data_IF_438038317401
#
_entry.id   IF_438038317401
#
_cell.length_a   1.000
_cell.length_b   1.000
_cell.length_c   1.000
_cell.angle_alpha   90.00
_cell.angle_beta   90.00
_cell.angle_gamma   90.00
#
_symmetry.space_group_name_H-M   'P 1'
#
loop_
_entity.id
_entity.type
_entity.pdbx_description
1 polymer ?
#
# COMPACT_ATOMS: atom_id res chain seq x y z
N UNK A 1 -0.03 -16.58 15.77
CA UNK A 1 0.12 -16.77 14.15
C UNK A 1 0.09 -15.68 13.88
N UNK A 2 0.87 -15.13 13.10
CA UNK A 2 1.06 -13.83 12.21
C UNK A 2 0.31 -14.47 10.89
N UNK A 3 -1.13 -13.91 10.50
CA UNK A 3 -1.53 -14.31 9.21
C UNK A 3 -0.99 -13.74 8.33
N UNK A 4 -1.04 -14.39 6.96
CA UNK A 4 -0.57 -14.16 5.65
C UNK A 4 -0.69 -12.05 5.28
N UNK A 5 0.80 -11.85 5.05
CA UNK A 5 0.09 -10.50 4.89
C UNK A 5 0.28 -9.84 3.12
N UNK A 6 -0.65 -9.47 2.70
CA UNK A 6 -0.56 -9.46 1.44
C UNK A 6 -0.76 -8.06 0.72
N UNK A 7 -0.57 -7.84 -0.58
CA UNK A 7 0.16 -6.31 -1.14
C UNK A 7 1.18 -6.43 -1.90
N UNK A 8 0.55 -4.98 -2.66
CA UNK A 8 1.80 -4.76 -3.74
C UNK A 8 1.94 -3.62 -4.17
N UNK A 9 3.05 -3.05 -4.33
CA UNK A 9 3.54 -1.43 -4.45
C UNK A 9 3.08 -0.93 -5.68
N UNK A 10 2.66 -0.08 -5.52
CA UNK A 10 1.86 1.16 -6.46
C UNK A 10 2.55 2.95 -6.25
N UNK A 11 3.13 3.54 -6.69
CA UNK A 11 3.67 4.54 -6.24
C UNK A 11 2.60 5.55 -7.35
N UNK A 12 2.19 6.32 -6.23
CA UNK A 12 0.81 7.32 -6.18
C UNK A 12 0.79 7.93 -7.15
N UNK A 13 1.73 8.51 -7.97
CA UNK A 13 2.18 9.68 -8.69
C UNK A 13 2.36 8.70 -10.30
N UNK A 14 2.46 7.86 -10.46
CA UNK A 14 2.37 6.79 -11.87
C UNK A 14 0.82 6.04 -11.83
N UNK A 15 -0.33 6.46 -11.92
CA UNK A 15 -1.23 6.29 -11.90
C UNK A 15 -1.39 5.48 -13.75
N UNK A 16 -0.82 6.56 -14.65
CA UNK A 16 -1.46 6.83 -16.09
C UNK A 16 -0.56 5.74 -16.99
N UNK A 17 0.51 4.63 -16.50
CA UNK A 17 0.94 3.81 -16.89
C UNK A 17 0.01 2.55 -17.15
N UNK A 18 -0.39 2.94 -19.09
CA UNK A 18 -0.90 2.00 -19.70
C UNK A 18 -0.64 0.64 -19.56
N UNK A 19 0.55 0.31 -19.62
CA UNK A 19 0.95 -1.23 -19.70
C UNK A 19 0.96 -2.10 -18.37
N UNK A 20 0.05 -1.62 -17.27
CA UNK A 20 -0.05 -2.28 -15.96
C UNK A 20 1.32 -2.64 -15.26
N UNK A 21 2.34 -2.16 -15.41
CA UNK A 21 3.60 -2.70 -15.44
C UNK A 21 4.25 -2.67 -13.67
N UNK A 22 4.72 -3.56 -13.11
CA UNK A 22 5.18 -3.39 -11.82
C UNK A 22 5.37 -1.59 -11.31
N UNK A 23 4.98 -1.37 -9.85
CA UNK A 23 4.90 -0.12 -9.28
C UNK A 23 4.02 1.23 -9.76
N UNK A 24 2.88 0.35 -10.79
CA UNK A 24 1.71 1.54 -11.20
C UNK A 24 0.68 1.11 -10.34
N UNK A 25 -0.41 2.33 -10.36
CA UNK A 25 -1.10 1.65 -9.35
C UNK A 25 -2.60 1.37 -9.83
N UNK A 26 -2.69 0.57 -11.22
CA UNK A 26 -3.34 -0.17 -11.82
C UNK A 26 -2.72 -1.92 -11.22
N UNK A 27 -1.27 -2.27 -11.80
CA UNK A 27 -0.55 -2.97 -11.14
C UNK A 27 -0.93 -3.59 -9.64
N UNK A 28 -0.82 -2.66 -8.54
CA UNK A 28 -1.02 -2.61 -7.19
C UNK A 28 -2.55 -2.88 -7.02
N UNK A 29 -3.65 -2.36 -8.36
CA UNK A 29 -4.91 -2.46 -7.66
C UNK A 29 -5.37 -4.09 -8.23
N UNK A 30 -4.45 -4.28 -9.48
CA UNK A 30 -4.97 -5.82 -10.05
C UNK A 30 -4.39 -7.32 -8.80
N UNK A 31 -3.53 -6.77 -8.15
CA UNK A 31 -2.83 -8.03 -7.36
C UNK A 31 -3.50 -7.40 -6.15
N UNK A 32 -3.59 -6.49 -5.35
CA UNK A 32 -4.65 -6.63 -4.29
C UNK A 32 -5.92 -6.99 -4.16
N UNK A 33 -6.82 -6.60 -5.64
CA UNK A 33 -7.92 -7.15 -6.01
C UNK A 33 -7.77 -8.73 -5.62
N UNK A 34 -6.96 -9.29 -6.81
CA UNK A 34 -6.69 -10.94 -6.87
C UNK A 34 -6.64 -11.38 -5.26
N UNK A 35 -5.97 -11.24 -4.22
CA UNK A 35 -4.97 -11.39 -3.37
C UNK A 35 -6.79 -11.27 -2.15
N UNK A 36 -7.70 -10.09 -2.38
CA UNK A 36 -8.68 -10.53 -1.81
C UNK A 36 -9.94 -11.17 -1.87
N UNK A 37 -10.18 -11.21 -3.46
CA UNK A 37 -10.96 -12.76 -4.18
C UNK A 37 -10.58 -13.65 -3.79
N UNK A 38 -9.50 -14.14 -3.83
CA UNK A 38 -8.69 -15.30 -3.53
C UNK A 38 -9.26 -15.67 -1.99
N UNK A 39 -8.64 -14.99 -0.90
CA UNK A 39 -9.27 -14.54 0.11
C UNK A 39 -10.83 -15.06 0.74
N UNK A 40 -11.62 -14.06 -0.06
CA UNK A 40 -13.04 -13.79 0.10
C UNK A 40 -14.16 -15.36 -0.53
N UNK A 41 -13.35 -16.05 -1.49
CA UNK A 41 -13.51 -17.26 -2.19
C UNK A 41 -13.33 -18.63 -1.19
N UNK A 42 -12.19 -18.55 0.13
CA UNK A 42 -11.79 -19.76 0.52
C UNK A 42 -12.57 -19.95 1.90
N UNK A 43 -13.19 -20.75 2.45
CA UNK A 43 -13.83 -20.84 3.32
C UNK A 43 -12.95 -21.33 4.91
N UNK A 44 -11.33 -21.76 4.48
CA UNK A 44 -10.57 -22.55 4.77
C UNK A 44 -9.73 -21.00 5.71
N UNK A 45 -10.10 -19.65 4.89
CA UNK A 45 -9.54 -18.50 5.14
C UNK A 45 -10.26 -17.47 5.87
N UNK A 46 -10.31 -17.21 7.13
CA UNK A 46 -10.78 -16.43 8.36
C UNK A 46 -10.63 -15.42 8.51
N UNK A 47 -9.44 -15.18 7.62
CA UNK A 47 -9.31 -13.05 7.11
C UNK A 47 -8.16 -12.79 6.50
N UNK A 48 -7.66 -11.99 6.14
CA UNK A 48 -6.62 -10.78 5.63
C UNK A 48 -6.05 -9.98 5.69
N UNK A 49 -4.90 -9.05 6.44
CA UNK A 49 -4.18 -8.33 6.65
C UNK A 49 -3.82 -7.74 5.58
N UNK A 50 -4.07 -6.20 4.93
CA UNK A 50 -3.25 -5.66 3.77
C UNK A 50 -1.72 -5.21 4.27
N UNK A 51 -1.05 -5.84 4.02
CA UNK A 51 0.46 -5.23 4.01
C UNK A 51 0.36 -3.92 3.09
N UNK A 52 0.22 -2.42 3.33
CA UNK A 52 -0.01 -1.91 4.75
C UNK A 52 -1.29 -0.86 4.37
N UNK A 53 -1.22 0.46 5.36
CA UNK A 53 -2.82 1.15 5.20
C UNK A 53 -2.13 2.30 4.93
N UNK A 54 -0.66 2.83 4.91
CA UNK A 54 0.02 4.03 4.69
C UNK A 54 1.20 3.78 4.10
N UNK A 55 1.53 4.19 2.91
CA UNK A 55 3.46 4.82 2.28
C UNK A 55 4.10 4.77 3.74
N UNK A 56 5.51 4.28 4.01
CA UNK A 56 5.90 4.93 5.21
C UNK A 56 7.61 4.51 4.38
N UNK A 57 8.28 5.38 5.37
CA UNK A 57 9.86 5.55 5.35
C UNK A 57 10.51 4.31 6.10
N UNK A 58 11.06 3.83 4.92
CA UNK A 58 12.18 2.55 5.18
C UNK A 58 13.68 2.99 5.92
N UNK A 59 13.71 2.69 6.77
CA UNK A 59 15.21 2.96 7.19
C UNK A 59 16.67 3.01 6.15
N UNK A 60 16.94 5.04 6.08
CA UNK A 60 17.65 5.03 4.86
C UNK A 60 19.04 5.31 5.41
N UNK A 61 19.75 4.10 6.28
CA UNK A 61 20.70 4.14 7.16
C UNK A 61 22.05 4.54 6.33
N UNK A 62 22.30 4.19 5.49
CA UNK A 62 23.87 4.59 4.46
C UNK A 62 24.76 3.75 5.07
N UNK A 63 25.70 4.38 6.05
CA UNK A 63 26.99 3.41 6.54
C UNK A 63 26.70 3.15 8.03
N UNK A 64 25.50 3.80 8.63
CA UNK A 64 25.83 3.36 10.36
C UNK A 64 24.04 3.60 10.20
N UNK A 65 24.12 2.91 11.54
CA UNK A 65 22.64 3.23 12.46
C UNK A 65 23.53 2.56 13.85
N UNK A 66 22.72 1.70 14.85
CA UNK A 66 23.52 0.06 14.21
C UNK A 66 22.77 -0.33 13.21
N UNK A 67 23.68 -0.04 11.85
CA UNK A 67 23.59 -0.34 10.47
C UNK A 67 23.95 -1.48 10.64
N UNK A 68 23.92 -2.79 10.73
CA UNK A 68 24.72 -3.70 11.27
C UNK A 68 25.40 -4.59 9.74
N UNK A 69 25.79 -3.68 9.18
CA UNK A 69 26.17 -3.48 7.52
C UNK A 69 25.20 -4.20 6.60
N UNK A 70 24.28 -3.68 6.69
CA UNK A 70 23.16 -3.23 5.40
C UNK A 70 22.91 -1.74 4.52
N UNK A 71 23.32 -1.64 2.92
CA UNK A 71 22.70 -0.72 2.76
C UNK A 71 21.76 -0.09 2.76
N UNK A 72 21.75 0.86 3.20
CA UNK A 72 20.55 2.06 3.40
C UNK A 72 19.51 1.63 2.21
N UNK A 73 18.55 1.73 2.51
CA UNK A 73 17.11 1.33 1.83
C UNK A 73 16.95 2.65 0.85
N UNK A 74 16.85 3.00 0.83
CA UNK A 74 16.69 4.68 -0.20
C UNK A 74 18.17 4.43 -0.90
N UNK A 75 18.86 4.54 -0.99
CA UNK A 75 20.06 4.16 -2.04
C UNK A 75 20.15 5.18 -3.21
N UNK A 76 19.73 6.08 -2.57
CA UNK A 76 19.82 7.53 -4.03
C UNK A 76 18.60 7.49 -5.04
N UNK A 77 17.54 6.92 -4.48
CA UNK A 77 16.49 6.72 -4.97
C UNK A 77 14.89 7.37 -4.63
N UNK A 78 15.73 8.75 -4.08
CA UNK A 78 14.84 10.13 -3.63
C UNK A 78 13.88 10.24 -4.80
N UNK A 79 12.66 11.30 -4.32
CA UNK A 79 11.68 11.33 -5.03
C UNK A 79 12.45 13.24 -5.43
N UNK A 80 12.17 13.55 -6.51
CA UNK A 80 12.24 14.85 -6.97
C UNK A 80 10.67 15.48 -7.24
N UNK A 81 10.61 15.83 -5.89
CA UNK A 81 9.49 16.70 -5.64
C UNK A 81 8.83 17.83 -6.44
N UNK A 82 8.15 18.34 -7.01
CA UNK A 82 7.56 19.47 -7.41
C UNK A 82 7.83 21.13 -6.63
N UNK A 83 7.53 20.85 -5.30
CA UNK A 83 8.00 21.96 -4.17
C UNK A 83 8.34 21.44 -2.78
N UNK A 84 9.42 22.27 -2.26
CA UNK A 84 10.22 21.78 -1.02
C UNK A 84 8.80 20.64 0.38
N UNK A 85 8.72 19.51 1.04
CA UNK A 85 7.92 18.95 1.42
C UNK A 85 7.56 19.93 2.95
N UNK A 86 6.39 20.60 2.80
CA UNK A 86 5.75 21.10 3.98
C UNK A 86 6.49 20.66 5.57
N UNK A 87 6.88 22.03 6.23
CA UNK A 87 7.57 21.46 7.33
C UNK A 87 6.68 21.88 8.44
N UNK A 88 5.40 22.54 8.25
CA UNK A 88 4.58 22.56 9.29
C UNK A 88 2.84 22.31 8.94
N UNK A 89 2.14 22.04 9.86
CA UNK A 89 0.41 22.24 9.35
C UNK A 89 0.13 23.21 8.65
N UNK A 90 0.83 24.35 8.99
CA UNK A 90 0.28 25.64 7.95
C UNK A 90 0.50 25.57 6.67
N UNK A 91 1.84 25.24 6.41
CA UNK A 91 2.43 25.12 4.85
C UNK A 91 1.56 24.15 4.16
N UNK A 92 1.46 22.92 5.15
CA UNK A 92 1.03 21.73 4.43
C UNK A 92 -0.49 22.11 4.02
N UNK A 93 -1.11 23.19 4.72
CA UNK A 93 -2.80 23.99 4.30
C UNK A 93 -2.66 24.60 3.16
N UNK A 94 -1.56 25.43 3.30
CA UNK A 94 -1.29 26.45 2.54
C UNK A 94 -0.76 25.71 0.66
N UNK A 95 -0.10 24.76 0.73
CA UNK A 95 0.81 24.26 -0.49
C UNK A 95 0.68 23.22 -0.82
N UNK A 96 -0.39 22.45 0.05
CA UNK A 96 -0.72 20.99 -0.02
C UNK A 96 0.26 20.14 0.21
N UNK A 97 0.44 18.11 0.23
CA UNK A 97 1.26 17.55 0.04
C UNK A 97 1.91 17.56 -1.74
N UNK A 98 3.47 17.69 -1.76
CA UNK A 98 4.37 17.41 -2.99
C UNK A 98 3.65 16.46 -3.31
N UNK A 99 3.64 16.55 -5.13
CA UNK A 99 4.08 15.41 -6.25
C UNK A 99 5.29 14.85 -6.49
N UNK A 100 5.49 13.40 -6.15
CA UNK A 100 6.63 12.77 -7.05
C UNK A 100 6.81 13.06 -8.45
N UNK A 101 7.80 13.94 -8.75
CA UNK A 101 7.79 13.79 -10.59
C UNK A 101 8.69 13.14 -11.14
N UNK A 102 9.62 12.90 -10.33
CA UNK A 102 10.58 11.66 -10.56
C UNK A 102 11.36 10.60 -9.70
N UNK A 103 11.07 9.45 -9.84
CA UNK A 103 11.47 8.49 -8.68
C UNK A 103 12.37 7.09 -10.14
N UNK A 104 13.53 6.38 -9.02
CA UNK A 104 13.56 5.14 -9.57
C UNK A 104 12.52 4.31 -8.99
N UNK A 105 11.95 3.54 -9.98
CA UNK A 105 11.32 2.40 -9.25
C UNK A 105 11.54 0.91 -8.59
N UNK A 106 12.90 1.16 -8.06
CA UNK A 106 13.84 0.12 -7.50
C UNK A 106 13.33 -0.77 -6.37
N UNK A 107 13.81 -1.41 -5.28
CA UNK A 107 13.44 -2.21 -4.37
C UNK A 107 12.39 -1.18 -3.35
N UNK A 108 13.03 0.19 -3.32
CA UNK A 108 12.33 1.08 -1.81
C UNK A 108 12.61 2.35 -2.57
N UNK A 109 11.58 2.88 -4.03
CA UNK A 109 11.47 4.08 -4.53
C UNK A 109 11.44 5.06 -3.12
N UNK A 110 12.16 6.20 -3.85
CA UNK A 110 12.73 6.92 -2.33
C UNK A 110 12.86 6.59 -0.59
N UNK A 111 13.19 5.59 -0.30
CA UNK A 111 13.01 5.33 0.50
C UNK A 111 11.81 4.84 1.22
N UNK A 112 10.89 4.90 0.46
CA UNK A 112 9.21 4.40 1.16
C UNK A 112 9.11 2.96 0.96
N UNK A 113 8.25 2.26 1.23
CA UNK A 113 7.52 1.08 1.34
C UNK A 113 5.94 1.44 0.55
N UNK A 114 6.19 1.37 -0.31
CA UNK A 114 4.75 2.17 -1.57
C UNK A 114 3.79 1.08 -1.48
N UNK A 115 3.57 0.34 -0.41
CA UNK A 115 2.25 -1.39 -0.42
C UNK A 115 1.09 -0.44 0.29
N UNK A 116 1.57 0.80 0.89
CA UNK A 116 0.04 1.29 1.34
C UNK A 116 -1.05 1.30 0.34
N UNK A 117 -2.42 1.68 0.65
CA UNK A 117 -3.27 1.60 0.04
C UNK A 117 -3.77 3.40 0.01
N UNK A 118 -3.19 3.96 1.21
CA UNK A 118 -3.34 5.39 0.98
C UNK A 118 -1.64 5.62 0.55
N UNK A 119 -0.94 6.71 -0.03
CA UNK A 119 -0.42 7.27 0.19
C UNK A 119 0.68 8.03 1.28
N UNK A 120 2.23 8.36 0.95
CA UNK A 120 2.61 9.19 2.13
C UNK A 120 2.36 10.07 3.14
N UNK A 121 1.34 11.31 2.02
CA UNK A 121 0.52 11.96 2.09
C UNK A 121 -1.19 11.59 2.79
N UNK A 122 -1.31 10.07 2.84
CA UNK A 122 -2.73 9.82 3.51
C UNK A 122 -3.94 10.33 2.32
N UNK A 123 -3.20 10.37 0.77
CA UNK A 123 -3.90 10.54 -0.26
C UNK A 123 -4.56 9.07 -1.11
N UNK A 124 -6.07 9.18 -1.24
CA UNK A 124 -6.43 7.38 -1.63
C UNK A 124 -5.47 7.08 -2.88
N UNK A 125 -5.09 5.71 -2.93
CA UNK A 125 -5.01 5.29 -3.94
C UNK A 125 -6.12 4.16 -5.05
N UNK A 126 -6.53 3.38 -5.51
CA UNK A 126 -7.32 3.12 -6.61
C UNK A 126 -7.88 1.97 -5.91
N UNK A 127 -6.79 1.32 -4.77
CA UNK A 127 -6.83 0.02 -4.38
C UNK A 127 -7.82 0.47 -3.02
N UNK A 128 -7.54 1.41 -2.57
CA UNK A 128 -7.89 1.99 -0.80
C UNK A 128 -10.34 1.67 -1.13
N UNK A 129 -10.30 2.58 -2.01
CA UNK A 129 -12.09 2.32 -2.79
C UNK A 129 -12.35 0.86 -2.79
N UNK A 130 -11.46 0.55 -3.66
CA UNK A 130 -11.83 -1.22 -3.96
C UNK A 130 -11.36 -2.56 -3.22
N UNK A 131 -11.28 -2.27 -2.13
CA UNK A 131 -10.59 -3.42 -0.84
C UNK A 131 -11.82 -2.90 -0.33
N UNK A 132 -12.35 -1.55 -0.16
CA UNK A 132 -13.42 -1.19 0.95
C UNK A 132 -14.65 -1.96 0.38
N UNK A 133 -15.17 -1.74 -0.49
CA UNK A 133 -16.14 -1.82 -1.21
C UNK A 133 -16.16 -3.60 -1.11
N UNK A 134 -15.13 -4.10 -1.09
CA UNK A 134 -15.11 -5.73 -1.31
C UNK A 134 -15.20 -6.21 0.76
N UNK A 135 -14.77 -5.64 1.77
CA UNK A 135 -14.41 -5.59 2.62
C UNK A 135 -16.41 -4.84 3.51
N UNK A 136 -16.68 -4.09 3.10
CA UNK A 136 -17.85 -3.91 3.27
C UNK A 136 -18.97 -5.13 2.86
N UNK A 137 -18.85 -5.74 1.23
CA UNK A 137 -19.75 -6.41 0.86
C UNK A 137 -19.66 -8.23 1.29
N UNK A 138 -18.42 -8.56 2.00
CA UNK A 138 -18.05 -9.15 3.21
C UNK A 138 -18.60 -9.54 4.51
N UNK A 139 -18.74 -8.22 4.90
CA UNK A 139 -19.57 -7.94 6.47
C UNK A 139 -20.89 -8.64 6.85
N UNK A 140 -21.57 -9.31 5.96
CA UNK A 140 -22.89 -9.42 5.52
C UNK A 140 -23.15 -11.46 5.05
N UNK A 141 -21.93 -11.65 4.43
CA UNK A 141 -21.90 -13.04 4.58
C UNK A 141 -22.20 -14.19 5.66
N UNK A 142 -23.09 -14.50 5.90
CA UNK A 142 -23.25 -15.73 7.06
C UNK A 142 -21.89 -16.77 6.83
N UNK A 143 -21.37 -17.03 7.82
CA UNK A 143 -20.24 -17.72 7.65
C UNK A 143 -20.57 -19.33 7.37
N UNK A 144 -19.88 -20.03 7.29
CA UNK A 144 -19.97 -21.48 6.20
C UNK A 144 -20.46 -22.53 7.57
N UNK A 145 -20.40 -22.59 8.55
CA UNK A 145 -20.86 -22.67 9.53
C UNK A 145 -22.19 -22.24 10.23
N UNK A 146 -23.05 -21.63 9.76
CA UNK A 146 -24.29 -21.11 9.70
C UNK A 146 -25.36 -21.75 8.98
N UNK A 147 -24.92 -22.49 7.92
CA UNK A 147 -26.25 -23.31 7.03
C UNK A 147 -25.75 -24.78 7.78
N UNK A 148 -25.87 -25.00 8.93
CA UNK A 148 -26.39 -26.37 9.69
C UNK A 148 -26.11 -26.35 11.34
N UNK A 149 -27.54 -25.78 11.60
CA UNK A 149 -28.40 -26.21 12.60
C UNK A 149 -29.76 -25.77 11.90
N UNK A 150 -30.56 -26.17 11.88
CA UNK A 150 -32.21 -26.35 11.97
C UNK A 150 -31.91 -26.83 13.33
N UNK A 151 -32.41 -26.60 14.44
CA UNK A 151 -33.66 -27.61 15.67
C UNK A 151 -33.86 -26.31 16.44
N UNK A 152 -35.29 -26.13 16.40
CA UNK A 152 -36.02 -25.55 17.70
C UNK A 152 -35.43 -24.36 18.85
#
# INVERSE_FOLDING_TARGET
MSGPRIGAGGVYEWGDNATASKWTLQYQSAVIGEDVDVALANDRISGISLWHFYDFKVDNCGSTWPCHGRPGQENGTHCTYDHPPPTTFEELRRLGPPNCTAIAPTFRPGGTNHKGVLDFWRRPKPAFAMVAAKYRAARGRPTASESAIIVQ
#
